data_IF_616488675803
#
_entry.id   IF_616488675803
#
_cell.length_a   1.000
_cell.length_b   1.000
_cell.length_c   1.000
_cell.angle_alpha   90.00
_cell.angle_beta   90.00
_cell.angle_gamma   90.00
#
_symmetry.space_group_name_H-M   'P 1'
#
loop_
_entity.id
_entity.type
_entity.pdbx_description
1 polymer ?
#
# COMPACT_ATOMS: atom_id res chain seq x y z
N UNK A 1 -6.31 55.41 3.27
CA UNK A 1 -6.80 54.72 2.19
C UNK A 1 -6.29 53.25 1.84
N UNK A 2 -6.92 52.52 2.73
CA UNK A 2 -6.63 51.12 2.72
C UNK A 2 -7.65 49.73 2.09
N UNK A 3 -9.18 50.58 2.21
CA UNK A 3 -9.76 49.20 1.62
C UNK A 3 -10.02 49.28 0.19
N UNK A 4 -9.50 49.96 -0.63
CA UNK A 4 -9.61 49.18 -1.73
C UNK A 4 -8.54 48.04 -2.49
N UNK A 5 -7.62 48.05 -1.49
CA UNK A 5 -6.75 47.36 -1.79
C UNK A 5 -6.77 45.55 -1.00
N UNK A 6 -7.75 45.41 0.11
CA UNK A 6 -8.16 44.95 0.98
C UNK A 6 -9.73 44.20 -0.26
N UNK A 7 -10.07 44.77 -0.51
CA UNK A 7 -11.22 44.27 -1.36
C UNK A 7 -10.64 43.49 -2.56
N UNK A 8 -9.67 44.29 -3.63
CA UNK A 8 -9.01 43.77 -4.77
C UNK A 8 -8.50 42.05 -4.48
N UNK A 9 -7.68 41.75 -2.64
CA UNK A 9 -6.65 41.01 -2.08
C UNK A 9 -7.74 39.93 -2.18
N UNK A 10 -9.33 40.27 -1.91
CA UNK A 10 -10.17 39.25 -1.42
C UNK A 10 -10.98 38.82 -2.85
N UNK A 11 -11.22 39.46 -3.34
CA UNK A 11 -11.40 38.95 -4.73
C UNK A 11 -10.67 38.27 -6.20
N UNK A 12 -9.38 38.48 -5.85
CA UNK A 12 -8.17 37.95 -6.22
C UNK A 12 -8.15 36.09 -5.22
N UNK A 13 -8.50 36.17 -4.21
CA UNK A 13 -8.89 35.03 -3.64
C UNK A 13 -9.68 34.09 -3.76
N UNK A 14 -11.09 34.93 -4.40
CA UNK A 14 -12.11 33.96 -4.78
C UNK A 14 -11.55 33.68 -6.02
N UNK A 15 -11.21 34.64 -6.68
CA UNK A 15 -10.90 33.82 -8.28
C UNK A 15 -10.07 32.70 -8.20
N UNK A 16 -8.79 32.55 -7.63
CA UNK A 16 -8.17 31.75 -7.55
C UNK A 16 -8.91 30.42 -6.69
N UNK A 17 -9.52 30.66 -5.78
CA UNK A 17 -10.48 29.33 -5.26
C UNK A 17 -11.50 28.91 -6.04
N UNK A 18 -11.83 29.23 -6.84
CA UNK A 18 -13.04 29.18 -8.17
C UNK A 18 -12.33 28.49 -9.15
N UNK A 19 -11.16 28.92 -9.54
CA UNK A 19 -10.26 28.27 -10.50
C UNK A 19 -9.73 27.05 -9.90
N UNK A 20 -9.28 26.48 -8.39
CA UNK A 20 -9.22 25.60 -8.26
C UNK A 20 -10.34 24.36 -7.88
N UNK A 21 -11.41 25.28 -7.89
CA UNK A 21 -12.38 24.06 -7.68
C UNK A 21 -13.03 23.23 -8.62
N UNK A 22 -13.17 24.11 -9.73
CA UNK A 22 -13.13 23.50 -11.08
C UNK A 22 -11.83 22.70 -11.82
N UNK A 23 -10.78 23.06 -11.51
CA UNK A 23 -9.62 21.90 -11.36
C UNK A 23 -9.93 20.57 -10.89
N UNK A 24 -10.28 21.02 -9.35
CA UNK A 24 -10.73 19.97 -8.48
C UNK A 24 -11.45 18.96 -8.74
N UNK A 25 -12.78 19.48 -9.15
CA UNK A 25 -13.86 18.69 -10.33
C UNK A 25 -13.32 18.33 -11.07
N UNK A 26 -12.30 18.59 -12.06
CA UNK A 26 -11.95 18.04 -13.29
C UNK A 26 -11.14 16.50 -12.86
N UNK A 27 -9.68 17.09 -11.79
CA UNK A 27 -8.87 16.13 -11.26
C UNK A 27 -9.97 14.71 -10.73
N UNK A 28 -10.86 15.37 -9.57
CA UNK A 28 -11.84 13.89 -9.00
C UNK A 28 -11.98 12.85 -10.15
N UNK A 29 -13.14 13.95 -11.22
CA UNK A 29 -13.81 13.34 -11.98
C UNK A 29 -12.43 12.36 -13.26
N UNK A 30 -11.56 12.90 -13.69
CA UNK A 30 -10.24 12.19 -13.80
C UNK A 30 -10.02 10.82 -13.64
N UNK A 31 -9.76 10.56 -12.08
CA UNK A 31 -9.15 9.55 -10.87
C UNK A 31 -10.79 8.91 -10.94
N UNK A 32 -11.43 9.20 -10.80
CA UNK A 32 -13.18 8.35 -11.22
C UNK A 32 -13.10 7.50 -12.51
N UNK A 33 -12.52 7.77 -13.14
CA UNK A 33 -12.32 7.32 -14.61
C UNK A 33 -11.22 6.44 -14.51
N UNK A 34 -10.10 6.53 -13.72
CA UNK A 34 -8.93 5.24 -13.43
C UNK A 34 -9.68 4.67 -12.37
N UNK A 35 -10.96 4.64 -11.84
CA UNK A 35 -11.02 3.41 -11.16
C UNK A 35 -10.78 2.94 -9.69
N UNK A 36 -10.34 4.38 -9.37
CA UNK A 36 -10.22 4.63 -7.75
C UNK A 36 -11.53 4.97 -6.76
N UNK A 37 -12.51 4.32 -6.41
CA UNK A 37 -13.89 4.03 -6.14
C UNK A 37 -13.51 5.10 -4.81
N UNK A 38 -12.95 4.04 -3.56
CA UNK A 38 -12.78 4.23 -2.64
C UNK A 38 -11.76 5.80 -2.04
N UNK A 39 -11.13 5.65 -2.74
CA UNK A 39 -10.48 7.12 -2.87
C UNK A 39 -11.02 8.22 -3.41
N UNK A 40 -12.36 8.18 -4.39
CA UNK A 40 -13.16 9.21 -5.12
C UNK A 40 -13.68 9.85 -4.07
N UNK A 41 -14.52 8.76 -3.14
CA UNK A 41 -15.46 9.00 -2.44
C UNK A 41 -14.76 9.79 -1.11
N UNK A 42 -13.24 9.60 -0.60
CA UNK A 42 -12.82 9.92 0.82
C UNK A 42 -12.42 11.32 -0.10
N UNK A 43 -11.99 11.41 -1.34
CA UNK A 43 -12.00 12.67 -1.45
C UNK A 43 -12.73 13.67 -2.10
N UNK A 44 -13.92 13.48 -2.46
CA UNK A 44 -15.19 14.09 -2.52
C UNK A 44 -15.29 14.97 -0.96
N UNK A 45 -15.08 14.09 0.15
CA UNK A 45 -15.66 15.05 1.04
C UNK A 45 -14.20 16.18 1.34
N UNK A 46 -13.28 15.70 1.38
CA UNK A 46 -12.32 16.44 1.33
C UNK A 46 -12.24 17.70 0.60
N UNK A 47 -12.27 17.56 -0.89
CA UNK A 47 -12.44 18.65 -1.83
C UNK A 47 -13.33 19.60 -1.33
N UNK A 48 -14.31 19.22 -0.47
CA UNK A 48 -15.76 20.13 0.46
C UNK A 48 -15.22 21.07 0.94
N UNK A 49 -13.74 20.54 2.01
CA UNK A 49 -13.36 21.73 3.27
C UNK A 49 -12.99 22.72 2.54
N UNK A 50 -12.04 22.98 1.49
CA UNK A 50 -11.55 24.44 1.25
C UNK A 50 -13.13 25.23 1.01
N UNK A 51 -13.74 25.65 0.48
CA UNK A 51 -15.07 26.21 0.08
C UNK A 51 -15.44 26.68 1.46
N UNK A 52 -15.85 25.56 2.23
CA UNK A 52 -16.73 25.75 3.47
C UNK A 52 -15.72 26.85 4.61
N UNK A 53 -13.91 26.71 4.31
CA UNK A 53 -13.20 27.27 5.27
C UNK A 53 -13.16 28.77 4.83
N UNK A 54 -13.11 28.99 3.52
CA UNK A 54 -13.26 30.29 3.03
C UNK A 54 -14.66 31.09 3.38
N UNK A 55 -15.88 30.30 3.05
CA UNK A 55 -17.59 30.96 3.55
C UNK A 55 -17.54 30.99 4.54
N UNK A 56 -17.16 30.51 5.93
CA UNK A 56 -16.66 30.59 7.11
C UNK A 56 -15.91 31.95 7.65
N UNK A 57 -14.84 32.09 6.47
CA UNK A 57 -13.77 33.17 6.64
C UNK A 57 -14.38 34.52 6.07
N UNK A 58 -15.08 34.58 4.92
CA UNK A 58 -15.77 35.62 4.37
C UNK A 58 -16.81 35.92 5.35
N UNK A 59 -17.71 35.06 6.11
CA UNK A 59 -18.93 35.21 6.65
C UNK A 59 -18.46 36.04 8.63
N UNK A 60 -17.13 35.22 8.63
CA UNK A 60 -16.66 35.78 9.82
C UNK A 60 -16.02 37.57 9.67
N UNK A 61 -15.89 37.81 8.45
CA UNK A 61 -15.14 39.25 7.99
C UNK A 61 -16.16 40.32 7.62
N UNK A 62 -17.34 39.50 7.10
CA UNK A 62 -18.61 40.37 7.27
C UNK A 62 -19.60 40.60 8.82
N UNK A 63 -19.37 39.55 9.68
CA UNK A 63 -19.70 39.51 10.82
C UNK A 63 -18.51 40.88 11.73
N UNK A 64 -17.13 40.50 11.39
CA UNK A 64 -16.51 41.70 12.34
C UNK A 64 -16.65 43.38 11.96
N UNK A 65 -17.38 43.06 10.49
CA UNK A 65 -17.65 44.27 9.74
C UNK A 65 -19.42 44.96 10.44
N UNK A 66 -19.64 44.13 10.75
CA UNK A 66 -21.16 44.09 11.97
C UNK A 66 -21.09 44.94 12.84
N UNK A 67 -20.23 44.15 13.71
CA UNK A 67 -19.67 44.48 15.10
C UNK A 67 -18.96 45.43 15.49
N UNK A 68 -18.85 46.05 14.35
CA UNK A 68 -17.75 48.03 14.47
C UNK A 68 -18.07 48.49 15.97
N UNK A 69 -19.24 48.47 16.43
CA UNK A 69 -19.71 49.48 17.18
C UNK A 69 -19.28 48.92 19.17
N UNK A 70 -18.96 48.12 18.76
CA UNK A 70 -18.85 47.12 20.16
C UNK A 70 -17.32 46.93 20.26
N UNK A 71 -16.16 46.51 19.60
CA UNK A 71 -15.30 46.13 19.82
C UNK A 71 -14.09 48.14 19.63
N UNK A 72 -14.00 48.49 20.52
CA UNK A 72 -13.16 49.47 20.49
C UNK A 72 -11.87 49.29 20.32
N UNK A 73 -11.26 48.53 20.87
CA UNK A 73 -9.91 48.30 21.58
C UNK A 73 -8.77 47.79 20.66
N UNK A 74 -9.25 47.80 18.92
CA UNK A 74 -7.89 47.10 18.33
C UNK A 74 -8.43 47.86 16.95
N UNK A 75 -7.47 48.52 16.11
CA UNK A 75 -7.86 49.24 15.01
C UNK A 75 -8.26 48.35 13.83
N UNK A 76 -9.20 48.85 13.74
CA UNK A 76 -9.75 47.59 12.20
C UNK A 76 -9.11 47.16 11.09
N UNK A 77 -8.14 47.93 10.54
CA UNK A 77 -7.05 47.51 9.80
C UNK A 77 -6.29 46.05 10.02
N UNK A 78 -5.68 46.05 11.75
CA UNK A 78 -5.02 45.33 11.74
C UNK A 78 -6.08 43.97 11.89
N UNK A 79 -7.16 44.10 12.92
CA UNK A 79 -8.09 43.00 12.77
C UNK A 79 -8.42 42.39 11.16
N UNK A 80 -8.48 43.14 10.52
CA UNK A 80 -9.05 42.34 8.86
C UNK A 80 -7.88 41.89 8.71
N UNK A 81 -6.63 42.31 8.42
CA UNK A 81 -4.97 42.11 8.07
C UNK A 81 -4.72 40.62 8.44
N UNK A 82 -5.22 40.34 9.86
CA UNK A 82 -5.48 39.19 10.70
C UNK A 82 -5.86 37.95 10.77
N UNK A 83 -7.31 38.55 10.50
CA UNK A 83 -8.47 37.30 9.34
C UNK A 83 -8.19 37.00 8.11
N UNK A 84 -7.40 37.77 7.68
CA UNK A 84 -7.31 37.52 6.00
C UNK A 84 -5.67 36.63 6.08
N UNK A 85 -4.53 36.71 6.89
CA UNK A 85 -3.69 35.95 6.98
C UNK A 85 -3.68 34.88 7.67
N UNK A 86 -4.87 34.68 8.44
CA UNK A 86 -5.46 33.36 9.01
C UNK A 86 -5.91 32.66 8.15
N UNK A 87 -6.90 33.49 7.17
CA UNK A 87 -7.76 32.59 6.10
C UNK A 87 -6.56 32.06 5.13
N UNK A 88 -5.40 32.86 4.56
CA UNK A 88 -4.46 32.22 3.47
C UNK A 88 -3.63 30.96 4.31
N UNK A 89 -3.20 31.11 5.54
CA UNK A 89 -2.80 29.99 6.06
C UNK A 89 -3.49 28.65 6.35
N UNK A 90 -4.97 29.07 6.49
CA UNK A 90 -5.33 27.75 6.54
C UNK A 90 -5.62 27.28 5.10
N UNK A 91 -6.06 28.01 4.39
CA UNK A 91 -5.96 27.52 2.64
C UNK A 91 -5.09 26.76 2.46
N UNK A 92 -3.73 27.57 2.48
CA UNK A 92 -2.11 27.11 1.89
C UNK A 92 -2.07 25.72 3.03
N UNK A 93 -2.32 25.39 4.22
CA UNK A 93 -2.38 23.86 5.09
C UNK A 93 -2.63 22.73 4.09
N UNK A 94 -4.44 23.59 3.97
CA UNK A 94 -5.26 22.29 3.28
C UNK A 94 -4.50 22.04 1.94
N UNK A 95 -3.93 22.99 1.14
CA UNK A 95 -3.58 22.45 -0.42
C UNK A 95 -2.28 21.69 0.05
N UNK A 96 -1.39 21.92 1.10
CA UNK A 96 -0.23 20.87 1.22
C UNK A 96 -0.50 19.88 1.72
N UNK A 97 -1.36 19.42 2.50
CA UNK A 97 -2.18 18.13 2.68
C UNK A 97 -2.81 17.07 2.10
N UNK A 98 -2.96 18.80 1.30
CA UNK A 98 -3.28 17.46 -0.39
C UNK A 98 -2.48 16.96 -1.22
N UNK A 99 -1.69 17.43 -1.35
CA UNK A 99 -0.70 17.36 -2.15
C UNK A 99 0.25 16.21 -1.84
N UNK A 100 0.77 16.38 -0.20
CA UNK A 100 1.17 14.98 0.73
C UNK A 100 0.30 13.67 0.62
N UNK A 101 -1.42 14.21 -0.04
CA UNK A 101 -2.13 13.02 0.46
C UNK A 101 -2.26 12.29 -1.14
N UNK A 102 -1.85 12.83 -1.93
CA UNK A 102 -1.49 12.46 -3.50
C UNK A 102 -0.31 11.90 -3.62
N UNK A 103 0.66 11.99 -2.83
CA UNK A 103 1.94 11.92 -3.17
C UNK A 103 2.63 10.50 -2.35
N UNK A 104 2.17 10.24 -1.34
CA UNK A 104 1.70 9.30 -0.42
C UNK A 104 0.98 8.57 -1.22
N UNK A 105 -0.14 8.52 -1.80
CA UNK A 105 -0.67 7.92 -2.41
C UNK A 105 -0.17 7.09 -3.72
N UNK A 106 0.69 8.34 -4.08
CA UNK A 106 1.42 7.65 -5.15
C UNK A 106 2.35 6.73 -5.39
N UNK A 107 2.93 7.26 -3.97
CA UNK A 107 4.04 6.31 -3.60
C UNK A 107 3.62 5.08 -3.07
N UNK A 108 2.04 4.45 -2.81
CA UNK A 108 1.66 3.58 -2.21
C UNK A 108 0.91 1.96 -2.88
N UNK A 109 0.53 2.88 -4.12
CA UNK A 109 0.76 1.38 -5.15
C UNK A 109 0.22 1.84 -6.74
N UNK A 110 0.38 0.86 -7.62
CA UNK A 110 0.08 1.45 -8.94
C UNK A 110 -0.57 0.32 -9.33
N UNK A 111 -2.11 -0.06 -8.10
CA UNK A 111 -2.77 -0.92 -9.13
C UNK A 111 -4.26 -0.20 -8.65
N UNK A 112 -5.10 -0.37 -9.82
CA UNK A 112 -6.38 0.34 -9.90
C UNK A 112 -7.26 -1.01 -8.80
N UNK A 113 -8.06 0.11 -7.66
CA UNK A 113 -8.68 -0.85 -6.23
C UNK A 113 -9.86 -1.65 -7.00
N UNK A 114 -10.57 -1.02 -8.32
CA UNK A 114 -11.34 -1.66 -9.39
C UNK A 114 -10.67 -3.63 -9.03
N UNK A 115 -9.83 -3.57 -9.53
CA UNK A 115 -8.98 -5.26 -9.94
C UNK A 115 -9.50 -5.77 -8.26
N UNK A 116 -9.15 -5.21 -7.51
CA UNK A 116 -8.74 -6.43 -6.08
C UNK A 116 -10.03 -6.12 -5.72
N UNK A 117 -11.56 -5.51 -5.65
CA UNK A 117 -12.89 -5.91 -6.24
C UNK A 117 -13.49 -6.91 -6.64
N UNK A 118 -12.98 -6.69 -7.83
CA UNK A 118 -13.08 -8.20 -8.85
C UNK A 118 -12.22 -8.92 -8.75
N UNK A 119 -11.28 -9.46 -8.24
CA UNK A 119 -10.85 -10.40 -7.92
C UNK A 119 -11.27 -10.92 -6.55
N UNK A 120 -11.86 -10.04 -5.61
CA UNK A 120 -12.52 -10.56 -4.16
C UNK A 120 -14.07 -10.86 -4.68
N UNK A 121 -14.53 -10.90 -5.64
CA UNK A 121 -15.86 -11.03 -6.18
C UNK A 121 -16.00 -12.22 -6.58
N UNK A 122 -14.74 -12.61 -7.78
CA UNK A 122 -14.43 -13.73 -8.28
C UNK A 122 -14.43 -14.77 -7.45
N UNK A 123 -13.72 -14.61 -6.49
CA UNK A 123 -12.71 -15.82 -5.25
C UNK A 123 -14.62 -16.34 -4.29
N UNK A 124 -14.69 -17.50 -4.99
CA UNK A 124 -15.42 -18.01 -4.10
C UNK A 124 -15.23 -18.28 -2.45
N UNK A 125 -16.11 -17.37 -1.52
CA UNK A 125 -15.91 -17.24 -0.27
C UNK A 125 -16.33 -18.74 0.41
N UNK A 126 -15.38 -20.12 0.56
CA UNK A 126 -15.75 -21.09 1.63
C UNK A 126 -15.77 -20.55 3.18
N UNK A 127 -17.21 -20.17 3.12
CA UNK A 127 -17.13 -19.66 4.91
C UNK A 127 -18.85 -19.12 5.06
N UNK A 128 -19.04 -19.98 6.01
CA UNK A 128 -20.42 -19.81 6.39
C UNK A 128 -21.31 -18.64 6.72
N UNK A 129 -22.80 -19.32 6.31
CA UNK A 129 -23.99 -19.04 6.25
C UNK A 129 -24.72 -17.42 7.27
N UNK A 130 -23.93 -17.49 8.19
CA UNK A 130 -24.29 -16.60 9.34
C UNK A 130 -24.15 -15.02 9.24
N UNK A 131 -22.72 -14.83 8.74
CA UNK A 131 -22.61 -13.41 8.34
C UNK A 131 -22.85 -12.66 6.91
N UNK A 132 -23.18 -13.69 6.14
CA UNK A 132 -24.15 -13.01 5.33
C UNK A 132 -25.33 -11.92 4.88
N UNK A 133 -25.82 -11.93 5.94
CA UNK A 133 -27.30 -10.80 5.77
C UNK A 133 -26.85 -9.75 6.21
N UNK A 134 -25.68 -9.18 6.92
CA UNK A 134 -24.76 -7.92 6.94
C UNK A 134 -23.52 -7.21 6.00
N UNK A 135 -22.97 -8.46 5.49
CA UNK A 135 -22.00 -8.24 3.99
C UNK A 135 -22.79 -7.80 2.90
N UNK A 136 -24.15 -8.91 2.80
CA UNK A 136 -24.97 -8.80 1.16
C UNK A 136 -25.36 -7.13 1.08
N UNK A 137 -25.54 -6.82 2.06
CA UNK A 137 -25.96 -5.18 1.71
C UNK A 137 -25.37 -4.00 1.40
N UNK A 138 -23.70 -4.08 1.47
CA UNK A 138 -22.68 -3.37 1.47
C UNK A 138 -22.37 -3.85 0.19
N UNK A 139 -22.25 -5.08 -0.23
CA UNK A 139 -21.74 -5.76 -1.36
C UNK A 139 -22.67 -4.91 -2.42
N UNK A 140 -24.21 -5.17 -2.21
CA UNK A 140 -24.66 -4.95 -3.76
C UNK A 140 -25.24 -3.70 -3.65
N UNK A 141 -24.70 -2.78 -2.94
CA UNK A 141 -24.10 -1.02 -2.93
C UNK A 141 -22.99 -0.98 -3.92
N UNK A 142 -22.13 -1.96 -3.45
CA UNK A 142 -20.59 -2.09 -4.39
C UNK A 142 -20.81 -2.13 -5.19
N UNK A 143 -21.80 -3.45 -5.45
CA UNK A 143 -22.19 -4.16 -6.89
C UNK A 143 -22.42 -2.88 -8.03
N UNK A 144 -23.67 -2.30 -7.27
CA UNK A 144 -24.74 -1.04 -8.22
C UNK A 144 -23.38 0.26 -8.29
N UNK A 145 -22.91 0.65 -7.51
CA UNK A 145 -21.84 1.40 -7.81
C UNK A 145 -20.79 0.94 -8.84
N UNK A 146 -20.03 -0.25 -9.28
CA UNK A 146 -19.72 -0.73 -10.13
C UNK A 146 -20.49 -0.99 -11.05
N UNK A 147 -21.93 -1.49 -11.63
CA UNK A 147 -22.75 -1.20 -12.54
C UNK A 147 -22.68 0.37 -13.36
N UNK A 148 -22.88 1.22 -12.54
CA UNK A 148 -23.04 2.89 -12.46
C UNK A 148 -21.78 3.19 -13.24
N UNK A 149 -20.45 2.47 -12.84
CA UNK A 149 -19.23 2.88 -13.25
C UNK A 149 -18.78 2.09 -14.65
N UNK A 150 -19.44 1.20 -14.92
CA UNK A 150 -19.11 0.87 -15.84
C UNK A 150 -20.06 0.88 -17.13
N UNK A 151 -21.54 1.52 -17.14
CA UNK A 151 -22.53 2.47 -17.65
C UNK A 151 -22.11 3.92 -17.80
N UNK A 152 -20.73 4.39 -17.09
CA UNK A 152 -20.62 5.63 -17.31
C UNK A 152 -19.32 6.07 -18.09
N UNK A 153 -18.62 4.47 -18.02
CA UNK A 153 -17.64 4.65 -18.19
C UNK A 153 -17.42 3.83 -20.26
N UNK A 154 -18.84 3.07 -20.36
CA UNK A 154 -19.46 3.09 -21.73
C UNK A 154 -19.85 4.48 -22.46
N UNK A 155 -21.00 5.23 -21.63
CA UNK A 155 -20.92 6.21 -22.01
C UNK A 155 -19.74 7.42 -22.41
N UNK A 156 -19.28 7.50 -21.63
CA UNK A 156 -17.89 8.26 -21.92
C UNK A 156 -17.44 8.26 -23.39
N UNK A 157 -16.90 6.62 -23.03
CA UNK A 157 -16.38 6.19 -24.45
C UNK A 157 -17.38 6.41 -25.85
N UNK A 158 -18.45 5.72 -25.93
CA UNK A 158 -19.22 6.50 -26.50
C UNK A 158 -19.38 7.76 -27.29
N UNK A 159 -19.27 8.86 -25.95
CA UNK A 159 -19.04 10.13 -26.35
C UNK A 159 -18.01 10.31 -27.30
N UNK A 160 -16.96 9.87 -26.41
CA UNK A 160 -15.67 10.48 -27.14
C UNK A 160 -15.36 9.66 -28.61
N UNK A 161 -15.89 8.28 -28.60
CA UNK A 161 -15.77 7.74 -30.11
C UNK A 161 -16.52 8.73 -31.11
N UNK A 162 -18.10 9.35 -30.86
CA UNK A 162 -18.76 10.14 -31.37
C UNK A 162 -18.23 11.87 -31.94
N UNK A 163 -17.56 11.92 -30.85
CA UNK A 163 -16.62 13.35 -31.06
C UNK A 163 -15.15 12.88 -31.87
N UNK A 164 -14.55 11.94 -32.11
CA UNK A 164 -13.51 11.67 -32.53
C UNK A 164 -14.18 11.64 -34.14
N UNK A 165 -15.20 10.88 -34.18
CA UNK A 165 -15.67 10.88 -35.27
C UNK A 165 -16.17 11.92 -36.28
N UNK A 166 -16.73 12.91 -35.38
CA UNK A 166 -17.04 13.89 -35.64
C UNK A 166 -15.81 15.02 -36.15
N UNK A 167 -14.87 15.08 -35.40
CA UNK A 167 -13.83 15.82 -35.54
C UNK A 167 -12.95 15.00 -36.68
N UNK A 168 -12.93 13.61 -36.90
CA UNK A 168 -12.42 13.28 -38.60
C UNK A 168 -13.57 13.51 -39.90
N UNK A 169 -14.29 13.84 -39.36
CA UNK A 169 -15.97 14.00 -40.63
C UNK A 169 -15.99 16.03 -40.89
N UNK A 170 -15.36 16.75 -39.72
CA UNK A 170 -15.08 17.94 -40.24
C UNK A 170 -14.09 17.96 -41.01
N UNK A 171 -12.67 17.25 -40.59
CA UNK A 171 -11.33 16.91 -41.04
C UNK A 171 -11.47 16.93 -42.53
N UNK A 172 -12.43 15.97 -42.95
CA UNK A 172 -12.80 15.29 -44.11
C UNK A 172 -13.50 16.36 -44.81
N UNK A 173 -13.93 16.93 -44.19
CA UNK A 173 -14.83 18.10 -45.04
C UNK A 173 -14.60 19.11 -45.71
N UNK A 174 -13.20 19.31 -44.88
CA UNK A 174 -11.92 20.61 -45.05
C UNK A 174 -10.95 20.36 -45.94
N UNK A 175 -11.15 18.88 -46.08
CA UNK A 175 -9.99 18.58 -47.53
C UNK A 175 -10.78 18.40 -49.04
N UNK A 176 -11.71 18.84 -49.35
CA UNK A 176 -11.83 18.93 -50.92
C UNK A 176 -10.85 20.50 -51.55
N UNK A 177 -9.64 21.04 -51.03
CA UNK A 177 -8.91 21.87 -51.53
C UNK A 177 -7.41 20.40 -51.41
N UNK A 178 -6.92 20.50 -52.36
CA UNK A 178 -6.38 19.38 -52.84
C UNK A 178 -4.45 20.33 -52.10
N UNK A 179 -3.58 19.09 -51.62
CA UNK A 179 -2.63 19.01 -50.97
C UNK A 179 -1.63 18.90 -49.91
N UNK A 180 -2.52 18.85 -48.48
CA UNK A 180 -2.00 18.34 -47.29
C UNK A 180 -2.18 16.41 -46.75
N UNK A 181 -3.07 16.03 -48.18
CA UNK A 181 -3.49 14.54 -47.83
C UNK A 181 -2.34 13.53 -47.42
N UNK A 182 -1.02 14.03 -48.71
CA UNK A 182 -0.12 13.05 -48.45
C UNK A 182 0.81 12.97 -48.09
N UNK A 183 0.78 14.23 -47.25
CA UNK A 183 2.10 14.36 -45.75
C UNK A 183 1.50 13.33 -44.76
N UNK A 184 -0.10 14.06 -44.61
CA UNK A 184 -0.71 13.25 -43.41
C UNK A 184 -0.69 11.48 -43.79
N UNK A 185 -0.88 11.16 -44.40
CA UNK A 185 -0.56 9.50 -44.76
C UNK A 185 0.43 9.28 -44.43
N UNK A 186 1.55 9.91 -44.72
CA UNK A 186 2.94 9.22 -44.52
C UNK A 186 3.18 9.58 -42.53
N UNK A 187 2.94 11.07 -42.37
CA UNK A 187 2.86 10.96 -40.71
C UNK A 187 1.85 10.37 -39.81
N UNK A 188 0.72 9.25 -40.06
CA UNK A 188 -0.01 8.34 -39.47
C UNK A 188 0.57 6.78 -40.06
N UNK A 189 1.08 7.12 -41.41
CA UNK A 189 1.80 5.72 -41.24
C UNK A 189 2.93 4.93 -40.47
N UNK A 190 3.96 6.43 -40.38
CA UNK A 190 5.22 6.81 -39.28
C UNK A 190 4.75 6.32 -37.74
N UNK A 191 3.34 6.81 -37.60
CA UNK A 191 3.07 6.96 -36.31
C UNK A 191 2.54 5.34 -35.63
N UNK A 192 2.13 4.73 -36.96
CA UNK A 192 1.55 3.14 -37.22
C UNK A 192 2.68 2.45 -36.99
N UNK A 193 3.66 2.83 -37.67
CA UNK A 193 5.02 2.35 -37.50
C UNK A 193 5.27 2.18 -36.06
N UNK A 194 5.43 3.52 -35.49
CA UNK A 194 6.31 3.38 -34.19
C UNK A 194 5.37 3.02 -33.09
N UNK A 195 3.93 2.48 -33.12
CA UNK A 195 2.89 2.19 -32.40
C UNK A 195 2.94 0.25 -32.44
N UNK A 196 3.65 0.15 -33.80
CA UNK A 196 3.80 -1.47 -34.47
C UNK A 196 5.43 -1.65 -32.86
N UNK A 197 6.08 -0.82 -33.49
CA UNK A 197 7.27 -1.48 -33.02
C UNK A 197 7.18 -1.18 -31.32
N UNK A 198 6.84 -0.14 -30.97
CA UNK A 198 6.29 -0.14 -29.39
C UNK A 198 5.42 -1.38 -29.37
N UNK A 199 4.96 -1.99 -29.65
CA UNK A 199 3.65 -2.91 -29.41
C UNK A 199 4.88 -4.08 -29.40
N UNK A 200 5.64 -4.50 -30.99
CA UNK A 200 6.65 -5.20 -30.23
C UNK A 200 7.61 -5.70 -28.96
N UNK A 201 8.02 -4.63 -28.86
CA UNK A 201 9.14 -4.05 -27.54
C UNK A 201 8.09 -4.43 -26.35
N UNK A 202 7.15 -4.05 -26.31
CA UNK A 202 6.39 -4.74 -25.00
C UNK A 202 6.11 -5.75 -25.12
N UNK A 203 5.87 -6.34 -26.18
CA UNK A 203 5.72 -8.12 -26.18
C UNK A 203 7.31 -9.22 -26.38
N UNK A 204 7.96 -8.15 -26.25
CA UNK A 204 9.58 -8.63 -26.13
C UNK A 204 9.67 -8.49 -24.30
N UNK A 205 9.53 -7.55 -23.78
CA UNK A 205 9.48 -7.12 -22.38
C UNK A 205 8.46 -7.92 -21.51
N UNK A 206 7.44 -8.00 -21.93
CA UNK A 206 6.22 -9.23 -21.51
C UNK A 206 7.45 -10.51 -21.51
N UNK A 207 7.72 -11.20 -22.86
CA UNK A 207 8.58 -12.42 -22.51
C UNK A 207 10.06 -12.45 -21.29
N UNK A 208 10.75 -11.65 -21.93
CA UNK A 208 11.59 -11.64 -20.99
C UNK A 208 11.02 -11.83 -19.37
N UNK A 209 10.26 -10.80 -18.58
CA UNK A 209 9.27 -10.61 -17.13
C UNK A 209 8.81 -12.15 -17.49
N UNK A 210 8.04 -12.96 -18.32
CA UNK A 210 7.62 -14.52 -18.05
C UNK A 210 9.02 -15.00 -18.04
N UNK A 211 10.01 -15.00 -18.77
CA UNK A 211 10.99 -16.11 -17.94
C UNK A 211 11.44 -15.84 -16.71
N UNK A 212 11.81 -14.20 -16.70
CA UNK A 212 12.22 -14.03 -15.22
C UNK A 212 11.56 -14.90 -14.00
N UNK A 213 10.53 -14.60 -14.58
CA UNK A 213 9.46 -15.48 -13.27
C UNK A 213 9.50 -16.93 -13.44
N UNK A 214 9.42 -17.69 -14.13
CA UNK A 214 9.71 -18.72 -14.52
C UNK A 214 11.29 -19.30 -13.42
N UNK A 215 12.42 -18.62 -13.75
CA UNK A 215 13.65 -18.38 -12.81
C UNK A 215 13.28 -18.36 -11.65
N UNK A 216 12.50 -17.31 -11.07
CA UNK A 216 12.34 -17.13 -9.48
C UNK A 216 11.71 -18.65 -9.06
N UNK A 217 10.44 -19.18 -9.82
CA UNK A 217 9.76 -20.49 -9.75
C UNK A 217 10.94 -21.48 -9.11
N UNK A 218 12.21 -21.79 -10.55
CA UNK A 218 13.10 -22.60 -10.37
C UNK A 218 13.86 -22.73 -9.08
N UNK A 219 14.01 -21.26 -8.52
CA UNK A 219 15.04 -21.07 -7.65
C UNK A 219 14.43 -21.09 -6.34
N UNK A 220 13.17 -20.47 -6.39
CA UNK A 220 12.59 -21.03 -5.38
C UNK A 220 11.97 -22.66 -5.10
N UNK A 221 11.87 -23.54 -5.90
CA UNK A 221 11.45 -24.70 -5.88
C UNK A 221 13.00 -25.39 -5.15
N UNK A 222 14.76 -25.06 -5.76
CA UNK A 222 15.69 -25.40 -5.02
C UNK A 222 15.75 -25.03 -3.79
N UNK A 223 15.12 -23.66 -3.30
CA UNK A 223 15.39 -23.41 -1.91
C UNK A 223 14.75 -24.25 -1.25
N UNK A 224 13.70 -24.65 -1.51
CA UNK A 224 12.51 -25.59 -0.86
C UNK A 224 12.98 -27.00 -0.63
N UNK A 225 13.89 -27.29 -1.76
CA UNK A 225 14.28 -28.50 -1.76
C UNK A 225 15.76 -29.05 -0.86
N UNK A 226 16.43 -27.55 -0.98
CA UNK A 226 17.69 -27.29 -0.01
C UNK A 226 16.99 -27.07 1.23
N UNK A 227 16.07 -26.66 1.96
CA UNK A 227 15.66 -26.51 3.02
C UNK A 227 15.23 -27.75 3.51
N UNK A 228 14.16 -28.77 2.87
CA UNK A 228 13.99 -30.34 3.53
C UNK A 228 15.26 -31.06 3.98
N UNK A 229 16.30 -30.69 2.66
CA UNK A 229 17.22 -31.28 3.19
C UNK A 229 17.60 -31.02 4.15
N UNK A 230 18.03 -29.90 4.64
CA UNK A 230 18.54 -29.11 5.95
C UNK A 230 17.87 -29.53 7.18
N UNK A 231 16.58 -29.93 7.42
CA UNK A 231 15.73 -30.23 8.08
C UNK A 231 16.00 -31.46 8.43
N UNK A 232 16.14 -32.46 7.63
CA UNK A 232 16.63 -33.80 7.50
C UNK A 232 17.85 -33.91 8.54
N UNK A 233 18.98 -33.17 8.32
CA UNK A 233 20.39 -33.47 8.78
C UNK A 233 20.24 -32.45 10.00
N UNK A 234 19.41 -31.74 10.80
CA UNK A 234 19.57 -31.26 11.98
C UNK A 234 18.71 -32.35 12.92
N UNK A 235 17.40 -32.83 11.62
CA UNK A 235 16.69 -34.00 12.77
C UNK A 235 17.62 -35.42 13.10
N UNK A 236 18.98 -35.95 12.18
CA UNK A 236 19.94 -37.03 12.11
C UNK A 236 21.32 -36.34 13.51
N UNK A 237 21.30 -34.88 13.26
CA UNK A 237 22.39 -34.22 13.77
C UNK A 237 21.84 -34.27 15.61
N UNK A 238 20.34 -34.00 15.87
CA UNK A 238 19.65 -34.21 17.25
C UNK A 238 19.78 -35.84 17.83
N UNK A 239 19.23 -36.82 16.79
CA UNK A 239 19.23 -38.24 16.65
C UNK A 239 20.74 -38.87 17.50
N UNK A 240 21.63 -38.24 16.38
CA UNK A 240 23.05 -38.49 16.87
C UNK A 240 23.70 -37.56 18.17
N UNK A 241 23.28 -36.82 18.75
CA UNK A 241 23.31 -36.25 19.91
C UNK A 241 22.80 -36.90 20.98
N UNK A 242 21.60 -37.35 20.25
CA UNK A 242 20.80 -38.11 22.36
C UNK A 242 21.35 -39.65 22.23
N UNK A 243 22.09 -39.98 21.22
CA UNK A 243 22.53 -41.52 21.28
C UNK A 243 23.98 -41.13 22.18
N UNK A 244 24.61 -40.22 21.71
CA UNK A 244 25.70 -39.66 22.54
C UNK A 244 26.02 -39.41 23.76
N UNK A 245 24.47 -38.48 24.48
CA UNK A 245 24.11 -38.38 25.55
C UNK A 245 23.64 -39.88 26.20
N UNK A 246 23.33 -40.61 25.39
CA UNK A 246 22.83 -41.70 26.38
C UNK A 246 24.37 -42.96 26.18
N UNK A 247 24.47 -42.87 25.28
CA UNK A 247 26.12 -43.48 25.72
C UNK A 247 26.96 -42.80 26.71
N UNK A 248 27.17 -41.60 26.95
CA UNK A 248 28.01 -40.85 27.97
C UNK A 248 27.34 -41.32 29.67
N UNK A 249 26.00 -41.29 29.46
CA UNK A 249 25.15 -42.08 30.68
C UNK A 249 25.65 -43.34 30.99
N UNK A 250 25.81 -43.75 30.38
CA UNK A 250 26.06 -45.30 30.20
C UNK A 250 27.36 -45.69 30.84
N UNK A 251 28.24 -44.75 30.21
CA UNK A 251 29.66 -44.51 30.65
C UNK A 251 29.88 -44.31 31.87
N UNK A 252 29.69 -43.08 32.22
CA UNK A 252 29.24 -42.41 33.51
C UNK A 252 28.43 -43.58 34.68
N UNK A 253 27.72 -44.68 34.14
CA UNK A 253 27.28 -45.75 35.06
C UNK A 253 28.33 -46.71 35.61
N UNK A 254 28.84 -47.05 34.26
CA UNK A 254 30.38 -47.59 34.46
C UNK A 254 31.56 -47.50 35.48
N UNK A 255 31.92 -45.71 35.01
CA UNK A 255 32.58 -45.55 35.93
C UNK A 255 32.52 -45.51 37.44
N UNK A 256 30.79 -45.43 37.94
CA UNK A 256 30.38 -45.18 39.21
C UNK A 256 30.41 -46.56 39.93
N UNK A 257 29.73 -47.50 38.83
CA UNK A 257 30.14 -49.17 39.39
C UNK A 257 31.76 -49.50 39.82
N UNK A 258 32.84 -49.64 38.76
CA UNK A 258 33.91 -49.48 38.27
C UNK A 258 35.01 -49.00 40.09
N UNK A 259 34.18 -47.64 40.05
CA UNK A 259 34.86 -46.94 41.66
C UNK A 259 34.22 -47.67 43.03
N UNK A 260 33.11 -47.84 42.90
CA UNK A 260 32.57 -48.88 43.70
C UNK A 260 33.36 -50.16 43.92
N UNK A 261 33.64 -51.01 42.82
CA UNK A 261 33.83 -51.94 43.56
C UNK A 261 35.08 -51.83 43.34
N UNK A 262 36.03 -50.78 43.16
CA UNK A 262 37.53 -50.79 43.88
C UNK A 262 37.30 -50.32 45.45
N UNK A 263 36.39 -49.61 45.94
CA UNK A 263 36.30 -49.48 47.05
C UNK A 263 36.28 -50.56 48.05
N UNK A 264 35.01 -51.39 47.10
CA UNK A 264 35.05 -52.81 48.19
C UNK A 264 36.42 -53.55 47.97
N UNK A 265 36.87 -53.25 47.09
CA UNK A 265 37.90 -54.50 46.38
C UNK A 265 39.28 -53.64 47.63
N UNK A 266 39.74 -52.67 48.01
CA UNK A 266 40.56 -52.01 49.33
C UNK A 266 40.07 -52.70 50.21
N UNK A 267 38.11 -52.61 50.71
CA UNK A 267 38.12 -52.94 52.27
C UNK A 267 38.01 -54.40 52.54
N UNK A 268 37.96 -55.19 51.48
CA UNK A 268 38.16 -56.41 51.62
C UNK A 268 39.67 -56.59 51.89
N UNK A 269 40.85 -56.25 51.16
CA UNK A 269 41.99 -56.43 51.38
C UNK A 269 42.40 -55.70 52.82
N UNK A 270 41.92 -54.86 53.61
CA UNK A 270 41.40 -54.27 54.68
C UNK A 270 41.66 -55.38 55.71
N UNK A 271 40.33 -55.92 55.68
CA UNK A 271 39.70 -56.86 56.51
C UNK A 271 40.78 -58.00 56.49
N UNK A 272 41.04 -58.42 55.20
CA UNK A 272 42.20 -59.99 55.15
C UNK A 272 43.40 -59.75 56.24
N UNK A 273 43.95 -58.40 55.93
CA UNK A 273 44.96 -58.26 56.66
C UNK A 273 44.77 -57.63 58.16
N UNK A 274 43.89 -57.30 58.32
CA UNK A 274 43.30 -57.72 59.76
C UNK A 274 42.67 -58.98 60.58
N UNK A 275 42.56 -59.91 59.67
CA UNK A 275 42.35 -60.87 60.27
C UNK A 275 43.68 -61.91 60.63
N UNK A 276 44.83 -61.61 59.18
CA UNK A 276 45.80 -62.35 59.57
C UNK A 276 46.69 -61.70 60.96
N UNK A 277 46.74 -60.70 60.65
CA UNK A 277 47.26 -59.76 62.01
C UNK A 277 46.22 -60.15 63.48
N UNK A 278 45.04 -60.66 63.37
CA UNK A 278 44.48 -60.85 64.86
C UNK A 278 45.20 -62.95 65.00
N UNK A 279 44.94 -63.76 63.86
CA UNK A 279 45.51 -64.90 63.64
C UNK A 279 46.93 -64.87 64.11
N UNK A 280 47.95 -64.03 63.67
CA UNK A 280 49.22 -64.47 64.42
C UNK A 280 49.30 -64.04 65.65
N UNK A 281 48.12 -62.94 66.19
CA UNK A 281 48.70 -62.90 68.00
C UNK A 281 47.53 -63.86 68.61
N UNK A 282 46.91 -64.74 68.09
CA UNK A 282 46.06 -65.77 68.65
C UNK A 282 47.22 -67.28 68.97
N UNK A 283 48.33 -67.17 67.75
CA UNK A 283 49.57 -67.87 67.66
C UNK A 283 50.50 -68.18 68.69
N UNK A 284 50.45 -66.82 69.20
CA UNK A 284 51.46 -65.78 70.10
C UNK A 284 51.23 -65.89 71.72
N UNK A 285 49.78 -66.75 71.89
CA UNK A 285 49.45 -66.79 73.00
C UNK A 285 49.58 -68.59 74.04
#
# INVERSE_FOLDING_TARGET
MIPPLLCSSNVILLLLTGIFQQYWVHQVRKVRLQGYYDFSQKLKHIARLPFATIAYGTALMLLLIIWQPFVHILSISLLLRIAIVVEATFAGCFMSLYIWYIHKYNSLDGRPDILQSLYSALQPSTTTLEDRRYYDGRLSDQQMALLQYQRENIHYLSEEVLRLQECLSKYQRTDVGNTPQVDLVHLLASRDQELRALSAEMNQVHSELQLARGLIDEKDSEIQRIRLSNSQYVEENDRLRAILGEWSSRAAKLERALEAERLSNIELRKNIAKFRGQLHKEQHV
#
